data_IF_693962300983
#
_entry.id   IF_693962300983
#
_cell.length_a   1.000
_cell.length_b   1.000
_cell.length_c   1.000
_cell.angle_alpha   90.00
_cell.angle_beta   90.00
_cell.angle_gamma   90.00
#
_symmetry.space_group_name_H-M   'P 1'
#
loop_
_entity.id
_entity.type
_entity.pdbx_description
1 polymer ?
#
# COMPACT_ATOMS: atom_id res chain seq x y z
N UNK A 1 -27.66 -36.11 -50.57
CA UNK A 1 -27.02 -36.32 -49.19
C UNK A 1 -26.12 -35.42 -49.33
N UNK A 2 -25.77 -34.10 -49.15
CA UNK A 2 -24.17 -33.80 -49.14
C UNK A 2 -23.33 -33.67 -47.90
N UNK A 3 -22.67 -34.42 -48.56
CA UNK A 3 -21.04 -34.47 -47.44
C UNK A 3 -20.30 -33.49 -46.85
N UNK A 4 -20.44 -33.62 -45.54
CA UNK A 4 -19.69 -32.69 -45.12
C UNK A 4 -18.21 -32.58 -45.27
N UNK A 5 -17.47 -31.27 -45.74
CA UNK A 5 -16.10 -32.18 -46.22
C UNK A 5 -15.57 -31.61 -44.76
N UNK A 6 -13.92 -31.72 -45.21
CA UNK A 6 -13.63 -31.88 -43.35
C UNK A 6 -12.92 -30.95 -43.20
N UNK A 7 -12.76 -29.22 -43.93
CA UNK A 7 -12.54 -27.69 -43.57
C UNK A 7 -13.86 -27.51 -42.99
N UNK A 8 -15.00 -27.61 -43.56
CA UNK A 8 -16.11 -27.33 -42.88
C UNK A 8 -16.09 -27.62 -41.43
N UNK A 9 -16.10 -29.22 -41.11
CA UNK A 9 -15.77 -29.96 -39.98
C UNK A 9 -15.00 -29.29 -39.03
N UNK A 10 -13.41 -28.50 -39.64
CA UNK A 10 -12.92 -28.02 -38.83
C UNK A 10 -12.84 -26.63 -37.94
N UNK A 11 -13.81 -25.99 -39.01
CA UNK A 11 -13.80 -24.55 -38.97
C UNK A 11 -15.51 -24.59 -37.98
N UNK A 12 -16.33 -25.83 -38.03
CA UNK A 12 -17.17 -25.47 -37.05
C UNK A 12 -16.69 -26.02 -35.44
N UNK A 13 -16.03 -27.17 -35.34
CA UNK A 13 -15.08 -27.08 -34.14
C UNK A 13 -13.99 -26.24 -33.66
N UNK A 14 -13.70 -25.36 -34.58
CA UNK A 14 -13.11 -24.11 -34.20
C UNK A 14 -13.63 -23.04 -33.59
N UNK A 15 -15.02 -22.82 -33.90
CA UNK A 15 -15.93 -21.99 -33.53
C UNK A 15 -17.03 -22.40 -32.53
N UNK A 16 -17.24 -23.76 -31.75
CA UNK A 16 -17.51 -24.32 -31.05
C UNK A 16 -16.46 -24.08 -29.99
N UNK A 17 -15.61 -24.33 -30.30
CA UNK A 17 -14.03 -23.81 -28.89
C UNK A 17 -14.55 -22.66 -28.36
N UNK A 18 -14.12 -21.38 -29.69
CA UNK A 18 -14.18 -20.72 -29.58
C UNK A 18 -15.42 -19.64 -28.63
N UNK A 19 -16.65 -20.13 -29.03
CA UNK A 19 -17.90 -20.24 -27.67
C UNK A 19 -17.81 -20.54 -26.79
N UNK A 20 -17.08 -22.07 -26.47
CA UNK A 20 -17.23 -22.46 -24.96
C UNK A 20 -16.30 -21.49 -24.10
N UNK A 21 -14.97 -21.31 -24.61
CA UNK A 21 -13.97 -20.63 -24.05
C UNK A 21 -14.21 -19.27 -24.14
N UNK A 22 -15.42 -18.44 -24.12
CA UNK A 22 -16.09 -17.18 -23.93
C UNK A 22 -17.41 -17.68 -22.84
N UNK A 23 -17.84 -18.68 -23.49
CA UNK A 23 -18.72 -18.85 -22.05
C UNK A 23 -18.25 -19.20 -20.90
N UNK A 24 -17.05 -19.80 -21.13
CA UNK A 24 -16.43 -20.44 -19.77
C UNK A 24 -15.66 -18.81 -18.98
N UNK A 25 -14.85 -18.04 -19.57
CA UNK A 25 -14.79 -16.29 -19.39
C UNK A 25 -15.92 -16.16 -18.96
N UNK A 26 -16.77 -16.00 -19.25
CA UNK A 26 -18.06 -15.35 -18.70
C UNK A 26 -18.45 -16.04 -17.45
N UNK A 27 -18.34 -16.62 -16.79
CA UNK A 27 -18.46 -17.51 -15.76
C UNK A 27 -17.49 -17.59 -14.30
N UNK A 28 -16.27 -16.81 -14.84
CA UNK A 28 -15.16 -17.24 -14.19
C UNK A 28 -15.73 -16.37 -12.70
N UNK A 29 -16.43 -16.25 -11.66
CA UNK A 29 -16.59 -15.39 -10.52
C UNK A 29 -15.30 -15.37 -9.84
N UNK A 30 -14.85 -13.86 -9.92
CA UNK A 30 -13.39 -13.63 -9.59
C UNK A 30 -13.46 -13.56 -8.18
N UNK A 31 -12.32 -13.96 -7.60
CA UNK A 31 -11.93 -14.21 -5.95
C UNK A 31 -12.56 -13.14 -5.65
N UNK A 32 -12.40 -11.95 -5.67
CA UNK A 32 -12.95 -10.55 -5.57
C UNK A 32 -14.76 -10.59 -5.34
N UNK A 33 -15.25 -10.82 -6.30
CA UNK A 33 -16.81 -10.90 -6.59
C UNK A 33 -17.61 -12.20 -5.93
N UNK A 34 -16.62 -12.84 -5.83
CA UNK A 34 -16.88 -14.43 -4.25
C UNK A 34 -17.13 -13.35 -3.04
N UNK A 35 -16.14 -12.70 -2.59
CA UNK A 35 -15.96 -12.32 -1.75
C UNK A 35 -16.90 -11.33 -1.20
N UNK A 36 -17.28 -10.20 -2.37
CA UNK A 36 -18.64 -9.29 -2.09
C UNK A 36 -19.75 -9.54 -1.74
N UNK A 37 -19.74 -10.95 -2.72
CA UNK A 37 -21.06 -11.65 -2.50
C UNK A 37 -21.18 -12.12 -0.96
N UNK A 38 -20.03 -12.51 -0.02
CA UNK A 38 -20.10 -12.93 0.49
C UNK A 38 -20.29 -11.87 1.89
N UNK A 39 -19.73 -10.92 1.51
CA UNK A 39 -19.77 -9.56 2.19
C UNK A 39 -21.21 -8.64 2.42
N UNK A 40 -22.17 -8.93 1.56
CA UNK A 40 -23.40 -8.56 1.59
C UNK A 40 -24.27 -9.40 2.28
N UNK A 41 -23.63 -10.68 2.95
CA UNK A 41 -24.18 -11.58 3.84
C UNK A 41 -23.72 -11.43 5.23
N UNK A 42 -22.66 -10.66 5.62
CA UNK A 42 -21.98 -10.51 6.72
C UNK A 42 -22.02 -9.10 6.97
N UNK A 43 -22.81 -8.11 6.78
CA UNK A 43 -22.90 -6.78 6.78
C UNK A 43 -22.39 -6.20 7.83
N UNK A 44 -21.51 -6.62 8.71
CA UNK A 44 -21.49 -5.88 9.93
C UNK A 44 -20.36 -5.34 9.86
N UNK A 45 -19.91 -4.17 9.92
CA UNK A 45 -17.93 -3.51 9.48
C UNK A 45 -17.53 -4.43 10.80
N UNK A 46 -16.01 -4.30 10.88
CA UNK A 46 -14.72 -4.81 11.94
C UNK A 46 -14.44 -3.56 12.35
N UNK A 47 -13.96 -2.90 13.25
CA UNK A 47 -13.58 -2.55 13.78
C UNK A 47 -11.92 -2.82 14.28
N UNK A 48 -10.97 -2.05 14.11
CA UNK A 48 -9.55 -2.71 14.51
C UNK A 48 -8.38 -1.33 14.84
N UNK A 49 -7.46 -2.05 15.55
CA UNK A 49 -6.52 -0.91 15.98
C UNK A 49 -5.12 -1.77 15.49
N UNK A 50 -4.29 -1.33 14.99
CA UNK A 50 -3.09 -2.26 14.70
C UNK A 50 -2.05 -0.89 15.31
N UNK A 51 -0.83 -1.69 15.72
CA UNK A 51 0.55 -0.71 15.70
C UNK A 51 1.64 -1.39 15.45
N UNK A 52 2.31 -0.68 14.93
CA UNK A 52 3.77 -1.23 14.67
C UNK A 52 4.68 0.32 14.44
N UNK A 53 5.91 0.12 14.13
CA UNK A 53 7.30 0.95 13.62
C UNK A 53 7.71 0.52 12.37
N UNK A 54 7.95 1.62 12.07
CA UNK A 54 8.58 1.82 10.60
C UNK A 54 10.16 2.23 10.76
N UNK A 55 10.97 1.56 10.36
CA UNK A 55 12.26 1.62 10.48
C UNK A 55 12.75 2.86 8.81
N UNK A 56 13.17 3.74 8.87
CA UNK A 56 13.09 4.53 7.91
C UNK A 56 14.72 5.21 8.03
N UNK A 57 15.68 4.72 6.87
CA UNK A 57 16.65 4.66 6.82
C UNK A 57 17.26 5.61 5.55
N UNK A 58 17.34 6.84 5.62
CA UNK A 58 17.59 7.90 4.20
C UNK A 58 18.96 7.98 3.68
N UNK A 59 19.91 7.10 4.76
CA UNK A 59 21.24 7.44 4.02
C UNK A 59 21.90 6.71 4.86
N UNK A 60 23.32 6.15 4.51
CA UNK A 60 23.85 5.49 5.03
C UNK A 60 23.96 3.91 4.56
N UNK A 61 24.63 2.48 5.53
CA UNK A 61 23.73 1.08 5.29
C UNK A 61 22.94 0.79 5.24
N UNK A 62 22.11 0.05 4.89
CA UNK A 62 21.04 -0.44 4.58
C UNK A 62 19.98 0.42 4.35
N UNK A 63 20.04 1.73 3.50
CA UNK A 63 18.79 2.51 3.27
C UNK A 63 17.81 2.21 2.71
N UNK A 64 16.74 2.86 2.57
CA UNK A 64 15.52 2.20 2.41
C UNK A 64 15.02 3.27 1.61
N UNK A 65 15.28 4.92 1.89
CA UNK A 65 14.77 5.78 1.36
C UNK A 65 15.23 6.57 -0.63
N UNK A 66 15.38 6.64 -1.13
CA UNK A 66 16.14 6.88 -2.28
C UNK A 66 15.37 8.40 -2.70
N UNK A 67 15.83 9.39 -3.12
CA UNK A 67 15.68 10.33 -3.77
C UNK A 67 15.32 10.09 -5.36
N UNK A 68 14.26 10.40 -6.13
CA UNK A 68 13.83 9.97 -7.63
C UNK A 68 13.61 11.28 -8.51
N UNK A 69 13.38 12.13 -8.09
CA UNK A 69 12.99 13.36 -8.56
C UNK A 69 13.40 14.63 -7.93
N UNK A 70 13.56 16.13 -8.70
CA UNK A 70 13.71 17.20 -7.90
C UNK A 70 13.23 18.21 -9.11
N UNK A 71 12.68 19.71 -8.64
CA UNK A 71 12.43 20.41 -8.36
C UNK A 71 13.79 21.29 -9.27
N UNK A 72 13.32 22.45 -10.03
CA UNK A 72 14.49 23.48 -9.63
C UNK A 72 14.97 24.32 -9.54
N UNK A 73 13.57 24.40 -8.00
CA UNK A 73 14.22 25.10 -6.92
C UNK A 73 14.19 24.16 -5.87
N UNK A 74 14.32 23.03 -5.80
CA UNK A 74 14.50 22.08 -4.84
C UNK A 74 15.55 22.26 -4.03
N UNK A 75 16.58 22.89 -4.03
CA UNK A 75 17.73 23.29 -3.38
C UNK A 75 18.10 24.56 -2.74
N UNK A 76 17.17 25.06 -3.72
CA UNK A 76 17.48 26.86 -3.43
C UNK A 76 16.08 27.09 -2.59
N UNK A 77 14.97 26.20 -2.30
CA UNK A 77 13.66 26.53 -1.82
C UNK A 77 14.07 26.32 -0.15
N UNK A 78 13.50 26.99 0.60
CA UNK A 78 13.66 26.74 2.16
C UNK A 78 12.94 25.39 2.31
N UNK A 79 11.83 25.41 1.81
CA UNK A 79 11.46 23.81 2.42
C UNK A 79 11.77 22.47 1.62
N UNK A 80 12.58 22.69 0.23
CA UNK A 80 13.23 21.70 -0.25
C UNK A 80 12.12 21.29 -0.64
N UNK A 81 11.21 22.16 -1.56
CA UNK A 81 10.10 21.76 -2.56
C UNK A 81 10.45 20.60 -3.85
N UNK A 82 9.63 20.02 -4.25
CA UNK A 82 9.88 18.89 -5.31
C UNK A 82 10.70 18.11 -5.10
N UNK A 83 11.41 18.02 -3.83
CA UNK A 83 12.01 16.20 -4.00
C UNK A 83 11.27 15.40 -3.45
N UNK A 84 11.03 14.47 -4.22
CA UNK A 84 10.50 13.24 -4.05
C UNK A 84 11.57 12.12 -4.00
N UNK A 85 11.33 11.30 -3.32
CA UNK A 85 11.28 10.43 -2.88
C UNK A 85 10.28 8.52 -2.52
N UNK A 86 11.49 7.83 -2.79
CA UNK A 86 10.56 6.34 -2.85
C UNK A 86 11.17 5.38 -0.94
N UNK A 87 9.78 4.81 -0.65
CA UNK A 87 10.72 4.15 0.51
C UNK A 87 10.16 2.30 -0.01
N UNK A 88 11.12 1.66 1.01
CA UNK A 88 10.67 0.25 1.28
C UNK A 88 11.66 -0.12 2.23
N UNK A 89 10.45 0.62 3.16
CA UNK A 89 10.89 0.28 4.86
C UNK A 89 10.45 -0.65 5.28
N UNK A 90 11.31 -1.46 6.66
CA UNK A 90 11.05 -2.46 7.34
C UNK A 90 10.07 -1.80 8.09
N UNK A 91 9.38 -2.41 8.60
CA UNK A 91 8.13 -2.57 9.46
C UNK A 91 8.08 -3.56 10.78
N UNK A 92 8.18 -3.15 11.41
CA UNK A 92 8.83 -3.92 13.05
C UNK A 92 7.71 -4.09 13.67
N UNK A 93 7.38 -5.26 14.62
CA UNK A 93 6.61 -5.23 15.86
C UNK A 93 6.49 -4.45 17.14
N UNK A 94 8.12 -3.99 17.25
CA UNK A 94 8.64 -3.26 18.06
C UNK A 94 9.44 -2.01 17.63
N UNK A 95 9.96 -0.82 18.51
CA UNK A 95 10.89 0.68 18.49
C UNK A 95 12.15 -0.53 18.11
N UNK A 96 12.66 -1.30 18.83
CA UNK A 96 14.24 -1.73 18.49
C UNK A 96 14.12 -2.25 16.80
N UNK A 97 15.35 -1.62 15.82
CA UNK A 97 15.31 -2.09 14.58
C UNK A 97 15.56 -3.86 14.66
N UNK A 98 16.15 -3.88 15.97
CA UNK A 98 16.17 -5.72 15.51
C UNK A 98 14.82 -6.28 15.92
N UNK A 99 13.89 -5.77 16.38
CA UNK A 99 12.61 -6.40 16.58
C UNK A 99 12.00 -7.43 15.29
N UNK A 100 11.30 -8.27 15.92
CA UNK A 100 10.69 -8.64 14.41
C UNK A 100 10.10 -8.51 13.59
N UNK A 101 10.66 -8.63 11.81
CA UNK A 101 9.65 -8.12 11.10
C UNK A 101 7.73 -8.75 11.12
N UNK A 102 7.36 -7.54 10.94
CA UNK A 102 5.98 -7.38 10.42
C UNK A 102 5.29 -7.49 9.08
N UNK A 103 6.03 -6.53 8.54
CA UNK A 103 5.62 -5.92 7.36
C UNK A 103 6.04 -4.82 6.72
N UNK A 104 6.08 -4.36 5.03
CA UNK A 104 6.79 -3.47 4.42
C UNK A 104 6.02 -2.06 4.18
N UNK A 105 6.66 -1.35 4.35
CA UNK A 105 6.06 0.25 4.12
C UNK A 105 6.87 0.98 2.73
N UNK A 106 5.74 0.76 2.26
CA UNK A 106 6.46 0.30 0.52
C UNK A 106 5.52 2.26 -0.26
N UNK A 107 5.98 2.83 -0.84
CA UNK A 107 5.53 3.91 -1.49
C UNK A 107 6.06 5.43 -1.81
N UNK A 108 6.04 6.46 -2.00
CA UNK A 108 6.49 7.88 -2.43
C UNK A 108 6.11 8.70 -1.39
N UNK A 109 7.07 9.47 -1.18
CA UNK A 109 6.47 11.12 -0.24
C UNK A 109 7.15 12.21 -1.45
N UNK A 110 6.75 13.14 -1.10
CA UNK A 110 7.45 14.46 -2.06
C UNK A 110 7.14 15.67 -0.78
N UNK A 111 8.20 16.60 -1.02
CA UNK A 111 7.81 17.91 -0.22
C UNK A 111 7.28 18.85 -0.92
N UNK A 112 5.73 19.52 -0.36
CA UNK A 112 4.82 19.57 -1.30
C UNK A 112 4.15 20.85 -0.47
N UNK A 113 4.91 21.41 -0.02
CA UNK A 113 4.91 22.29 1.02
C UNK A 113 5.53 23.69 0.50
N UNK A 114 5.65 24.93 -0.14
CA UNK A 114 6.37 26.11 0.08
C UNK A 114 6.52 26.91 1.12
N UNK A 115 5.74 26.71 2.30
CA UNK A 115 5.73 27.68 3.16
C UNK A 115 6.93 26.64 4.38
N UNK A 116 5.98 24.99 4.58
CA UNK A 116 6.31 24.27 5.25
C UNK A 116 7.27 23.19 5.11
N UNK A 117 7.69 22.40 5.99
CA UNK A 117 8.54 21.47 5.29
C UNK A 117 8.05 19.92 5.86
N UNK A 118 6.66 19.59 4.76
CA UNK A 118 5.54 19.09 5.10
C UNK A 118 6.23 17.78 3.44
N UNK A 119 5.77 16.64 4.06
CA UNK A 119 5.50 15.24 3.07
C UNK A 119 4.34 15.47 2.30
N UNK A 120 4.19 15.64 1.07
CA UNK A 120 3.08 14.86 0.77
C UNK A 120 3.08 13.14 0.75
N UNK A 121 3.12 12.41 1.25
CA UNK A 121 3.12 10.92 1.56
C UNK A 121 1.81 10.19 1.21
N UNK A 122 2.13 8.76 0.62
CA UNK A 122 1.65 7.91 -0.04
C UNK A 122 2.32 6.65 0.23
N UNK A 123 1.69 5.69 1.25
CA UNK A 123 2.34 4.47 1.68
C UNK A 123 1.66 3.29 1.81
N UNK A 124 1.70 2.45 1.20
CA UNK A 124 1.16 0.83 1.80
C UNK A 124 1.71 0.10 2.49
N UNK A 125 1.10 -0.22 3.57
CA UNK A 125 1.62 -1.01 4.80
C UNK A 125 1.40 -2.47 4.07
N UNK A 126 2.17 -3.75 3.45
CA UNK A 126 1.99 -4.06 3.28
C UNK A 126 2.51 -5.88 3.74
N UNK A 127 1.46 -6.72 4.94
CA UNK A 127 1.31 -7.36 5.55
C UNK A 127 2.62 -8.83 5.19
N UNK A 128 4.07 -9.20 5.71
CA UNK A 128 4.69 -9.64 5.27
C UNK A 128 4.11 -11.40 6.15
N UNK A 129 4.44 -10.99 7.45
CA UNK A 129 4.41 -11.97 8.65
C UNK A 129 2.88 -12.00 9.07
N UNK A 130 2.58 -13.04 10.17
CA UNK A 130 1.59 -13.56 10.71
C UNK A 130 0.04 -13.30 10.06
N UNK A 131 -1.33 -13.48 10.90
CA UNK A 131 -2.51 -14.04 10.16
C UNK A 131 -3.17 -13.33 9.18
N UNK A 132 -2.55 -11.53 9.09
CA UNK A 132 -2.90 -10.86 8.18
C UNK A 132 -1.66 -10.97 6.83
N UNK A 133 -0.63 -11.41 6.62
CA UNK A 133 0.45 -11.94 5.54
C UNK A 133 -0.32 -12.08 4.10
N UNK A 134 -0.05 -11.22 3.44
CA UNK A 134 -0.78 -10.61 2.35
C UNK A 134 -1.60 -9.76 2.01
N UNK A 135 -2.15 -8.74 3.09
CA UNK A 135 -2.48 -8.04 3.33
C UNK A 135 -1.98 -7.13 3.07
N UNK A 136 -2.47 -5.62 2.77
CA UNK A 136 -2.09 -4.16 2.94
C UNK A 136 -3.34 -3.07 3.89
N UNK A 137 -2.78 -2.09 4.12
CA UNK A 137 -3.17 -0.90 4.34
C UNK A 137 -2.66 0.36 4.04
N UNK A 138 -3.54 0.82 2.94
CA UNK A 138 -3.16 2.38 2.57
C UNK A 138 -3.26 3.35 3.25
N UNK A 139 -2.24 4.07 3.23
CA UNK A 139 -2.32 6.05 3.72
C UNK A 139 -1.41 6.94 3.32
N UNK A 140 -2.41 7.77 2.72
CA UNK A 140 -2.36 8.97 2.42
C UNK A 140 -2.74 10.20 3.16
N UNK A 141 -1.76 11.40 2.69
CA UNK A 141 -1.97 12.57 3.93
C UNK A 141 -0.77 13.96 3.48
N UNK A 142 -1.27 14.60 4.31
CA UNK A 142 -0.19 15.92 4.81
C UNK A 142 0.90 15.22 5.60
N UNK A 143 2.02 14.94 5.84
CA UNK A 143 2.96 14.92 6.60
C UNK A 143 4.09 15.65 7.26
N UNK A 144 3.44 17.24 7.87
CA UNK A 144 4.28 17.76 8.60
C UNK A 144 5.70 17.36 9.15
N UNK A 145 6.44 17.09 8.74
CA UNK A 145 7.89 16.66 9.55
C UNK A 145 8.53 16.82 10.96
N UNK A 146 7.82 18.00 11.06
CA UNK A 146 8.79 18.38 12.48
C UNK A 146 7.54 18.60 13.20
N UNK A 147 6.41 18.00 13.13
CA UNK A 147 5.96 18.02 14.08
C UNK A 147 5.70 16.57 14.65
N UNK A 148 5.76 16.22 15.89
CA UNK A 148 5.67 15.30 16.70
C UNK A 148 4.70 14.03 16.28
N UNK A 149 3.28 14.49 16.58
CA UNK A 149 2.00 13.56 16.22
C UNK A 149 1.26 14.27 15.15
N UNK A 150 1.09 13.08 14.11
CA UNK A 150 0.25 13.80 12.85
C UNK A 150 -0.72 12.28 12.62
N UNK A 151 -1.68 13.36 12.46
CA UNK A 151 -3.08 11.82 11.56
C UNK A 151 -3.17 12.14 10.15
N UNK A 152 -3.25 11.18 9.61
CA UNK A 152 -3.20 10.99 8.23
C UNK A 152 -4.25 9.89 7.80
N UNK A 153 -4.97 9.72 6.53
CA UNK A 153 -5.65 8.87 6.13
C UNK A 153 -6.05 7.64 5.36
N UNK A 154 -6.55 6.75 6.11
CA UNK A 154 -6.53 4.92 5.91
C UNK A 154 -7.29 5.53 4.40
N UNK A 155 -6.85 5.47 3.25
CA UNK A 155 -7.69 5.53 2.18
C UNK A 155 -7.33 4.43 1.48
N UNK A 156 -7.31 2.85 1.56
CA UNK A 156 -7.99 1.53 1.13
C UNK A 156 -7.17 0.91 1.74
N UNK A 157 -7.62 -0.79 1.43
CA UNK A 157 -6.57 -2.08 2.05
C UNK A 157 -7.19 -3.17 1.07
N UNK A 158 -6.00 -4.13 1.06
CA UNK A 158 -6.80 -5.29 0.31
C UNK A 158 -6.49 -6.48 1.48
N UNK A 159 -6.89 -7.67 0.64
CA UNK A 159 -6.80 -9.02 1.42
C UNK A 159 -7.91 -8.80 2.43
N UNK A 160 -7.32 -9.43 3.77
CA UNK A 160 -7.95 -9.30 5.26
C UNK A 160 -8.56 -7.78 5.37
N UNK A 161 -7.55 -6.83 5.07
CA UNK A 161 -8.41 -5.17 5.17
C UNK A 161 -9.22 -4.49 3.93
N UNK A 162 -9.72 -5.55 3.06
CA UNK A 162 -10.50 -4.69 2.19
C UNK A 162 -11.44 -4.21 1.91
N UNK A 163 -11.67 -2.61 1.57
CA UNK A 163 -12.30 -1.74 1.84
C UNK A 163 -11.84 -1.07 3.20
N UNK A 164 -10.96 -1.14 3.40
CA UNK A 164 -10.41 -0.47 5.09
C UNK A 164 -10.69 1.15 4.94
N UNK A 165 -10.97 1.68 5.54
CA UNK A 165 -11.20 3.09 6.12
C UNK A 165 -11.02 3.95 7.49
N UNK A 166 -10.55 4.63 7.59
CA UNK A 166 -10.20 5.00 8.89
C UNK A 166 -9.12 6.33 8.90
N UNK A 167 -8.42 6.64 10.05
CA UNK A 167 -7.27 7.30 10.31
C UNK A 167 -5.95 6.67 11.16
N UNK A 168 -4.69 6.96 11.06
CA UNK A 168 -3.76 6.96 11.41
C UNK A 168 -3.23 7.87 11.86
N UNK A 169 -2.63 7.70 13.75
CA UNK A 169 -1.98 8.60 14.10
C UNK A 169 -0.59 8.09 13.87
N UNK A 170 0.46 8.88 13.82
CA UNK A 170 1.93 9.04 13.85
C UNK A 170 2.60 9.63 14.90
N UNK A 171 3.46 9.18 15.22
CA UNK A 171 4.41 9.31 16.35
C UNK A 171 5.82 9.35 16.18
N UNK A 172 6.88 10.43 16.00
CA UNK A 172 8.31 10.34 16.34
C UNK A 172 8.45 9.18 17.47
N UNK A 173 9.37 8.15 17.25
CA UNK A 173 9.95 7.07 18.58
C UNK A 173 11.28 7.42 18.71
N UNK A 174 11.96 8.40 17.55
CA UNK A 174 13.53 8.52 18.12
C UNK A 174 13.46 10.14 17.75
N UNK A 175 14.91 10.58 17.87
CA UNK A 175 14.41 11.77 17.80
C UNK A 175 15.55 11.68 16.26
N UNK A 176 15.84 12.34 15.23
CA UNK A 176 16.50 12.84 14.28
C UNK A 176 18.04 11.94 14.54
N UNK A 177 18.38 10.80 14.34
CA UNK A 177 19.80 10.50 13.83
C UNK A 177 21.03 10.92 12.91
N UNK A 178 21.76 11.79 13.46
CA UNK A 178 22.84 12.13 12.23
C UNK A 178 23.34 11.05 10.84
N UNK A 179 22.91 9.71 11.79
CA UNK A 179 22.77 8.57 10.61
C UNK A 179 22.14 8.25 9.60
N UNK A 180 21.14 9.38 9.70
CA UNK A 180 19.83 9.34 8.85
C UNK A 180 18.74 8.27 9.15
N UNK A 181 19.23 7.37 9.90
CA UNK A 181 17.93 6.40 10.69
C UNK A 181 16.93 7.70 11.54
N UNK A 182 15.51 7.12 11.45
CA UNK A 182 14.35 7.80 11.94
C UNK A 182 13.51 6.73 12.45
N UNK A 183 12.76 6.60 13.40
CA UNK A 183 11.84 5.30 13.98
C UNK A 183 10.40 6.39 13.91
N UNK A 184 9.66 5.89 13.31
CA UNK A 184 8.10 6.04 13.30
C UNK A 184 7.28 5.17 13.90
N UNK A 185 6.66 5.60 15.19
CA UNK A 185 5.20 4.73 15.42
C UNK A 185 4.02 5.09 14.79
N UNK A 186 2.97 3.85 13.79
CA UNK A 186 2.39 4.19 13.76
C UNK A 186 1.24 3.50 14.14
N UNK A 187 -0.04 4.40 14.12
CA UNK A 187 -1.30 3.30 15.12
C UNK A 187 -2.56 3.84 14.25
N UNK A 188 -3.02 2.60 13.49
CA UNK A 188 -4.08 2.70 12.73
C UNK A 188 -5.71 1.91 13.19
N UNK A 189 -5.94 2.84 12.99
CA UNK A 189 -7.61 3.03 13.47
C UNK A 189 -8.86 2.86 12.55
N UNK A 190 -9.40 1.75 11.72
CA UNK A 190 -10.17 1.51 10.89
C UNK A 190 -11.24 0.59 10.86
N UNK A 191 -12.12 0.64 10.38
CA UNK A 191 -13.15 0.23 9.79
C UNK A 191 -12.98 -0.70 8.86
N UNK A 192 -13.27 -2.41 8.41
CA UNK A 192 -13.34 -2.95 6.95
C UNK A 192 -14.11 -4.06 7.26
N UNK A 193 -14.17 -4.69 6.08
CA UNK A 193 -15.29 -6.25 6.10
C UNK A 193 -14.75 -7.38 6.08
#
# INVERSE_FOLDING_TARGET
MGKLNLHTIFILCSLLLLAYTSYVSGKTVTPVDKWFKKIKKSSTPKFKIIEFYVQDIVSGEGQTVFPVGYSNISFTSPTNFGITVVADDRVTVGRDPKSPDLARGQGMAALADLEDRVLYLNVVFYFTQGKYKGSSVAVLGRDPMLVNSRELSITGGTGAFRSARGVTWVTNCSPYSPTGYTCFKYTLYFTHF
#
